data_IF_166104054227
#
_entry.id   IF_166104054227
#
_cell.length_a   1.000
_cell.length_b   1.000
_cell.length_c   1.000
_cell.angle_alpha   90.00
_cell.angle_beta   90.00
_cell.angle_gamma   90.00
#
_symmetry.space_group_name_H-M   'P 1'
#
loop_
_entity.id
_entity.type
_entity.pdbx_description
1 polymer ?
#
# COMPACT_ATOMS: atom_id res chain seq x y z
N UNK A 1 25.39 55.74 -35.63
CA UNK A 1 26.49 54.21 -36.13
C UNK A 1 26.22 52.98 -35.29
N UNK A 2 25.50 51.42 -35.19
CA UNK A 2 25.01 51.16 -34.37
C UNK A 2 26.76 50.00 -34.45
N UNK A 3 27.29 49.48 -33.44
CA UNK A 3 27.50 48.52 -33.36
C UNK A 3 27.83 47.85 -32.06
N UNK A 4 26.75 46.59 -32.24
CA UNK A 4 26.10 45.11 -31.64
C UNK A 4 27.42 44.12 -31.34
N UNK A 5 27.93 44.23 -30.10
CA UNK A 5 28.39 43.02 -29.74
C UNK A 5 28.36 42.83 -29.56
N UNK A 6 27.27 40.70 -29.75
CA UNK A 6 27.18 39.78 -28.72
C UNK A 6 27.98 38.80 -28.97
N UNK A 7 28.48 38.61 -27.68
CA UNK A 7 29.36 37.55 -27.63
C UNK A 7 28.85 36.11 -27.88
N UNK A 8 29.39 35.49 -28.44
CA UNK A 8 29.36 33.76 -28.98
C UNK A 8 28.80 32.96 -27.56
N UNK A 9 28.25 33.09 -26.81
CA UNK A 9 28.16 32.00 -25.80
C UNK A 9 28.65 30.21 -26.72
N UNK A 10 29.64 30.00 -26.03
CA UNK A 10 29.95 29.00 -26.27
C UNK A 10 28.97 27.07 -26.37
N UNK A 11 28.15 26.79 -27.56
CA UNK A 11 27.07 26.19 -27.65
C UNK A 11 27.53 24.54 -27.09
N UNK A 12 28.65 24.14 -26.90
CA UNK A 12 29.44 23.22 -25.84
C UNK A 12 28.59 22.89 -24.76
N UNK A 13 27.95 23.77 -23.94
CA UNK A 13 27.59 23.23 -22.58
C UNK A 13 25.73 23.07 -22.60
N UNK A 14 25.68 22.57 -23.65
CA UNK A 14 24.12 22.52 -23.50
C UNK A 14 23.39 20.92 -23.74
N UNK A 15 24.44 19.88 -23.52
CA UNK A 15 24.82 18.55 -23.68
C UNK A 15 24.84 17.62 -22.10
N UNK A 16 24.19 18.01 -21.29
CA UNK A 16 24.00 17.42 -19.82
C UNK A 16 22.93 17.56 -19.33
N UNK A 17 21.74 17.31 -20.24
CA UNK A 17 20.87 16.31 -19.47
C UNK A 17 21.27 14.61 -19.64
N UNK A 18 21.94 14.49 -18.85
CA UNK A 18 22.18 12.90 -18.48
C UNK A 18 21.29 12.23 -18.68
N UNK A 19 20.34 11.44 -19.96
CA UNK A 19 19.53 10.90 -19.57
C UNK A 19 19.92 9.88 -18.82
N UNK A 20 18.83 9.75 -17.54
CA UNK A 20 18.60 8.49 -16.49
C UNK A 20 18.66 6.93 -17.28
N UNK A 21 18.98 6.36 -17.86
CA UNK A 21 18.00 5.30 -18.35
C UNK A 21 16.99 4.76 -18.09
N UNK A 22 15.97 4.65 -18.59
CA UNK A 22 14.20 4.40 -18.42
C UNK A 22 14.32 2.96 -17.47
N UNK A 23 15.19 2.28 -17.17
CA UNK A 23 15.55 1.09 -17.18
C UNK A 23 15.17 1.03 -15.53
N UNK A 24 15.93 2.42 -14.63
CA UNK A 24 16.06 2.19 -13.47
C UNK A 24 14.87 2.52 -12.36
N UNK A 25 14.55 3.43 -13.13
CA UNK A 25 13.02 3.85 -12.93
C UNK A 25 11.81 2.94 -12.63
N UNK A 26 11.52 2.18 -13.78
CA UNK A 26 10.63 1.29 -14.31
C UNK A 26 11.02 0.22 -13.08
N UNK A 27 12.42 -0.04 -12.74
CA UNK A 27 12.57 -1.61 -11.80
C UNK A 27 12.22 -1.17 -10.65
N UNK A 28 12.62 -0.12 -10.41
CA UNK A 28 12.15 0.54 -8.46
C UNK A 28 10.69 0.85 -8.54
N UNK A 29 9.65 1.05 -9.81
CA UNK A 29 8.25 1.47 -9.90
C UNK A 29 7.42 -0.06 -9.35
N UNK A 30 8.33 -1.29 -10.51
CA UNK A 30 7.75 -2.71 -9.79
C UNK A 30 8.06 -3.07 -9.11
N UNK A 31 9.46 -2.80 -8.03
CA UNK A 31 9.67 -3.27 -6.85
C UNK A 31 8.74 -2.68 -5.06
N UNK A 32 7.95 -1.78 -5.95
CA UNK A 32 7.85 -0.72 -4.64
C UNK A 32 6.21 -1.43 -5.08
N UNK A 33 5.50 -1.69 -5.94
CA UNK A 33 4.78 -2.36 -6.33
C UNK A 33 4.21 -3.60 -6.06
N UNK A 34 5.02 -4.51 -5.82
CA UNK A 34 5.39 -6.12 -5.96
C UNK A 34 5.93 -5.53 -3.98
N UNK A 35 5.78 -4.97 -3.56
CA UNK A 35 5.95 -4.25 -1.81
C UNK A 35 4.88 -4.21 -1.59
N UNK A 36 4.09 -3.85 -1.83
CA UNK A 36 2.51 -3.05 -1.88
C UNK A 36 1.44 -4.02 -2.11
N UNK A 37 1.76 -5.05 -3.25
CA UNK A 37 1.00 -6.21 -3.02
C UNK A 37 1.01 -6.82 -2.15
N UNK A 38 2.53 -7.45 -1.77
CA UNK A 38 2.59 -8.27 -0.66
C UNK A 38 1.72 -7.30 0.47
N UNK A 39 2.03 -6.67 1.09
CA UNK A 39 1.85 -6.19 2.30
C UNK A 39 0.32 -6.15 1.82
N UNK A 40 -0.57 -5.52 0.88
CA UNK A 40 -2.15 -5.77 0.41
C UNK A 40 -2.67 -7.28 0.59
N UNK A 41 -1.94 -7.93 0.43
CA UNK A 41 -2.37 -9.30 0.64
C UNK A 41 -2.96 -9.79 2.20
N UNK A 42 -1.70 -9.41 3.06
CA UNK A 42 -1.78 -9.87 4.78
C UNK A 42 -3.24 -9.89 5.63
N UNK A 43 -3.66 -10.31 6.20
CA UNK A 43 -2.52 -11.92 7.00
C UNK A 43 -2.27 -12.53 6.42
N UNK A 44 -1.05 -13.62 6.46
CA UNK A 44 -0.84 -14.40 5.52
C UNK A 44 -0.80 -15.87 6.36
N UNK A 45 -1.62 -16.15 7.20
CA UNK A 45 -1.35 -17.12 8.23
C UNK A 45 0.03 -18.49 7.95
N UNK A 46 0.62 -19.09 8.62
CA UNK A 46 1.74 -20.21 8.34
C UNK A 46 0.98 -21.32 7.95
N UNK A 47 1.63 -21.74 6.47
CA UNK A 47 1.02 -22.69 5.90
C UNK A 47 -0.14 -22.46 4.53
N UNK A 48 -0.04 -20.70 4.91
CA UNK A 48 -0.72 -19.69 3.60
C UNK A 48 -0.62 -20.33 2.13
N UNK A 49 -1.50 -20.58 1.15
CA UNK A 49 -0.85 -21.10 -0.34
C UNK A 49 -0.62 -19.57 -1.16
N UNK A 50 0.77 -19.91 -1.50
CA UNK A 50 0.81 -17.83 -2.59
C UNK A 50 -0.47 -17.59 -3.27
N UNK A 51 -1.15 -18.80 -3.83
CA UNK A 51 -2.21 -18.40 -4.50
C UNK A 51 -3.13 -17.68 -3.93
N UNK A 52 -3.23 -18.03 -2.77
CA UNK A 52 -4.64 -17.34 -2.12
C UNK A 52 -3.97 -16.04 -1.53
N UNK A 53 -2.59 -15.74 -1.26
CA UNK A 53 -2.05 -14.30 -1.33
C UNK A 53 -2.51 -13.34 -2.21
N UNK A 54 -2.15 -13.96 -3.51
CA UNK A 54 -2.27 -13.23 -4.54
C UNK A 54 -4.20 -13.15 -5.09
N UNK A 55 -4.94 -14.17 -4.50
CA UNK A 55 -6.35 -14.00 -5.06
C UNK A 55 -6.61 -12.78 -3.87
N UNK A 56 -6.21 -13.03 -2.70
CA UNK A 56 -6.75 -11.64 -1.08
C UNK A 56 -6.00 -10.16 -2.16
N UNK A 57 -4.87 -10.04 -2.71
CA UNK A 57 -4.83 -8.70 -3.43
C UNK A 57 -5.48 -8.71 -4.56
N UNK A 58 -5.71 -9.39 -5.33
CA UNK A 58 -6.29 -8.98 -6.02
C UNK A 58 -7.70 -8.65 -5.95
N UNK A 59 -8.71 -9.46 -5.15
CA UNK A 59 -10.07 -8.87 -4.41
C UNK A 59 -10.26 -7.40 -3.61
N UNK A 60 -8.75 -7.47 -2.78
CA UNK A 60 -8.72 -6.15 -2.03
C UNK A 60 -8.83 -4.75 -3.45
N UNK A 61 -8.06 -5.03 -3.89
CA UNK A 61 -7.42 -3.78 -4.92
C UNK A 61 -8.03 -3.83 -6.48
N UNK A 62 -9.36 -4.71 -6.28
CA UNK A 62 -10.17 -4.98 -7.54
C UNK A 62 -8.90 -5.20 -9.10
N UNK A 63 -7.90 -5.27 -8.90
CA UNK A 63 -6.75 -5.56 -9.79
C UNK A 63 -7.20 -7.04 -10.41
N UNK A 64 -7.24 -7.61 -11.38
CA UNK A 64 -7.56 -9.42 -12.04
C UNK A 64 -6.58 -10.07 -11.68
N UNK A 65 -6.84 -11.36 -11.31
CA UNK A 65 -5.91 -12.15 -10.72
C UNK A 65 -4.36 -12.46 -11.41
N UNK A 66 -4.49 -12.47 -12.92
CA UNK A 66 -3.42 -12.42 -13.77
C UNK A 66 -2.46 -11.33 -13.55
N UNK A 67 -2.84 -9.95 -13.53
CA UNK A 67 -2.71 -8.79 -13.15
C UNK A 67 -1.86 -9.00 -12.01
N UNK A 68 -2.47 -8.97 -10.66
CA UNK A 68 -1.89 -8.54 -9.47
C UNK A 68 -0.89 -10.07 -8.97
N UNK A 69 -0.80 -11.14 -9.76
CA UNK A 69 0.01 -12.25 -10.09
C UNK A 69 1.43 -11.92 -10.49
N UNK A 70 1.37 -11.27 -11.36
CA UNK A 70 2.79 -10.39 -12.39
C UNK A 70 2.92 -9.13 -11.27
N UNK A 71 2.26 -8.84 -10.79
CA UNK A 71 2.36 -7.63 -10.02
C UNK A 71 3.43 -8.03 -8.65
N UNK A 72 2.58 -9.11 -7.93
CA UNK A 72 2.86 -9.74 -6.70
C UNK A 72 4.35 -10.29 -6.89
N UNK A 73 4.87 -10.53 -7.93
CA UNK A 73 6.46 -11.84 -8.38
C UNK A 73 7.17 -10.14 -8.81
N UNK A 74 6.34 -9.04 -8.93
CA UNK A 74 7.94 -8.40 -9.47
C UNK A 74 7.59 -8.03 -11.05
N UNK A 75 7.28 -9.00 -11.85
CA UNK A 75 6.98 -9.40 -12.84
C UNK A 75 6.36 -7.92 -14.13
N UNK A 76 5.85 -7.57 -13.56
CA UNK A 76 5.07 -6.31 -14.32
C UNK A 76 5.94 -5.02 -14.53
N UNK A 77 6.15 -5.16 -16.07
CA UNK A 77 7.09 -4.25 -16.63
C UNK A 77 6.31 -2.85 -17.00
N UNK A 78 4.69 -2.31 -16.51
CA UNK A 78 3.98 -1.34 -16.47
C UNK A 78 3.57 -1.28 -14.87
N UNK A 79 3.45 -0.52 -14.29
CA UNK A 79 2.53 0.13 -13.59
C UNK A 79 1.87 1.41 -13.62
N UNK A 80 0.31 0.83 -14.37
CA UNK A 80 -0.11 2.29 -14.04
C UNK A 80 -0.48 2.48 -12.97
N UNK A 81 -0.87 4.08 -12.91
CA UNK A 81 -1.68 5.17 -11.73
C UNK A 81 -2.37 4.35 -11.28
N UNK A 82 -3.34 4.21 -11.91
CA UNK A 82 -4.74 3.60 -10.66
C UNK A 82 -4.15 2.41 -9.73
N UNK A 83 -3.45 1.08 -10.69
CA UNK A 83 -2.57 0.27 -10.09
C UNK A 83 -2.15 0.79 -8.70
N UNK A 84 -1.27 1.50 -8.25
CA UNK A 84 -0.58 1.91 -7.51
C UNK A 84 -0.97 2.56 -6.52
N UNK A 85 -2.36 3.43 -6.94
CA UNK A 85 -2.79 3.93 -6.36
C UNK A 85 -3.78 2.81 -5.38
N UNK A 86 -4.70 2.33 -5.81
CA UNK A 86 -5.60 0.25 -4.54
C UNK A 86 -4.54 -0.35 -4.87
N UNK A 87 -3.35 -0.28 -4.63
CA UNK A 87 -2.11 -0.93 -4.13
C UNK A 87 -2.20 -0.35 -2.66
N UNK A 88 -1.89 0.95 -2.41
CA UNK A 88 -1.83 1.56 -1.59
C UNK A 88 -2.29 1.58 -0.16
N UNK A 89 -3.74 2.03 -0.64
CA UNK A 89 -5.33 2.09 -0.07
C UNK A 89 -5.25 0.62 0.82
N UNK A 90 -5.08 -0.36 -0.47
CA UNK A 90 -5.32 -1.80 -0.46
C UNK A 90 -4.54 -2.30 1.39
N UNK A 91 -2.95 -2.08 0.72
CA UNK A 91 -1.76 -2.26 2.11
C UNK A 91 -2.36 -1.46 3.18
N UNK A 92 -2.73 -0.31 3.23
CA UNK A 92 -3.04 0.30 4.61
C UNK A 92 -4.19 0.09 5.21
N UNK A 93 -5.51 -0.43 4.06
CA UNK A 93 -6.14 -1.26 4.68
C UNK A 93 -5.92 -2.60 5.47
N UNK A 94 -4.88 -3.25 4.74
CA UNK A 94 -4.29 -4.60 5.76
C UNK A 94 -3.70 -4.81 7.01
N UNK A 95 -2.64 -3.18 7.01
CA UNK A 95 -2.36 -3.25 8.00
C UNK A 95 -3.18 -2.31 9.37
N UNK A 96 -4.04 -1.87 9.22
CA UNK A 96 -5.20 -1.31 10.07
C UNK A 96 -6.15 -2.48 10.40
N UNK A 97 -6.41 -3.56 9.55
CA UNK A 97 -7.02 -5.16 10.23
C UNK A 97 -5.98 -5.68 10.76
N UNK A 98 -4.93 -5.97 10.82
CA UNK A 98 -3.74 -6.55 11.79
C UNK A 98 -3.81 -5.40 12.91
N UNK A 99 -3.73 -4.78 13.04
CA UNK A 99 -4.06 -3.63 14.12
C UNK A 99 -5.23 -3.78 14.89
N UNK A 100 -6.02 -3.63 14.61
CA UNK A 100 -7.50 -4.24 15.04
C UNK A 100 -7.64 -5.71 15.76
N UNK A 101 -7.18 -6.56 14.81
CA UNK A 101 -7.27 -7.80 15.03
C UNK A 101 -6.04 -8.29 16.33
N UNK A 102 -5.52 -7.28 16.26
CA UNK A 102 -4.63 -7.62 17.39
C UNK A 102 -5.35 -6.55 19.07
N UNK A 103 -5.76 -5.66 18.71
CA UNK A 103 -6.12 -4.94 19.59
C UNK A 103 -7.55 -6.14 20.29
N UNK A 104 -8.31 -6.46 19.43
CA UNK A 104 -9.43 -7.70 19.79
C UNK A 104 -8.72 -8.47 20.37
N UNK A 105 -7.53 -9.29 20.01
CA UNK A 105 -6.64 -10.33 20.63
C UNK A 105 -6.35 -10.06 22.26
N UNK A 106 -5.94 -8.99 22.10
CA UNK A 106 -5.19 -8.03 23.27
C UNK A 106 -6.53 -8.68 24.88
N UNK A 107 -7.63 -7.88 23.79
CA UNK A 107 -9.23 -7.63 24.85
C UNK A 107 -9.21 -9.17 25.54
N UNK A 108 -9.27 -10.06 24.25
CA UNK A 108 -9.81 -11.79 24.71
C UNK A 108 -8.66 -12.31 25.53
N UNK A 109 -7.67 -11.85 25.52
CA UNK A 109 -6.43 -12.08 26.48
C UNK A 109 -7.07 -11.91 27.79
N UNK A 110 -7.68 -11.29 27.96
CA UNK A 110 -7.72 -10.01 29.52
C UNK A 110 -9.15 -10.60 30.17
N UNK A 111 -10.04 -11.37 29.60
CA UNK A 111 -11.63 -11.51 29.49
C UNK A 111 -11.65 -12.54 30.43
N UNK A 112 -10.61 -13.42 30.89
CA UNK A 112 -10.85 -14.30 31.94
C UNK A 112 -10.34 -14.02 33.40
N UNK A 113 -9.70 -12.75 33.32
CA UNK A 113 -8.99 -12.30 34.82
C UNK A 113 -10.65 -11.21 35.63
N UNK A 114 -10.23 -11.33 36.80
CA UNK A 114 -11.18 -10.89 37.67
C UNK A 114 -10.23 -9.59 38.39
N UNK A 115 -9.10 -9.49 38.39
CA UNK A 115 -7.92 -8.28 38.77
C UNK A 115 -8.85 -7.03 38.29
N UNK A 116 -8.71 -5.94 39.20
CA UNK A 116 -9.42 -4.07 39.21
C UNK A 116 -8.73 -3.96 37.85
N UNK A 117 -7.73 -3.82 37.37
CA UNK A 117 -6.75 -3.26 36.51
C UNK A 117 -6.80 -4.01 34.85
N UNK A 118 -7.21 -5.34 35.23
CA UNK A 118 -8.40 -6.19 33.84
C UNK A 118 -9.30 -5.10 33.21
N UNK A 119 -10.30 -5.34 34.26
CA UNK A 119 -11.55 -4.32 34.08
C UNK A 119 -11.07 -3.13 32.65
N UNK A 120 -10.81 -1.94 33.82
CA UNK A 120 -10.17 -0.82 33.20
C UNK A 120 -9.65 -0.67 31.98
N UNK A 121 -8.15 -1.88 32.09
CA UNK A 121 -8.23 -2.21 30.50
C UNK A 121 -8.85 -2.48 29.36
N UNK A 122 -9.58 -3.52 29.78
CA UNK A 122 -11.09 -3.96 28.96
C UNK A 122 -11.89 -3.04 28.52
N UNK A 123 -12.20 -2.24 29.52
CA UNK A 123 -12.83 -0.87 29.57
C UNK A 123 -12.66 0.16 27.77
N UNK A 124 -10.85 0.62 28.36
CA UNK A 124 -10.00 1.42 26.95
C UNK A 124 -9.86 0.28 26.26
N UNK A 125 -9.80 -0.75 25.66
CA UNK A 125 -9.67 -1.30 24.87
C UNK A 125 -10.86 -1.53 23.70
N UNK A 126 -12.14 -2.16 24.49
CA UNK A 126 -13.54 -1.46 23.84
C UNK A 126 -13.79 -0.18 23.68
N UNK A 127 -13.16 0.80 23.79
CA UNK A 127 -13.33 2.63 23.76
C UNK A 127 -12.39 2.42 22.22
N UNK A 128 -11.36 2.33 22.57
CA UNK A 128 -10.21 1.76 21.21
C UNK A 128 -11.14 0.80 20.21
N UNK A 129 -11.75 -0.03 20.13
CA UNK A 129 -11.67 -1.12 18.99
C UNK A 129 -13.57 0.01 18.81
N UNK A 130 -14.29 0.43 18.95
CA UNK A 130 -15.44 1.17 18.92
C UNK A 130 -14.81 2.78 18.10
N UNK A 131 -13.83 3.54 18.14
CA UNK A 131 -13.55 4.43 17.58
C UNK A 131 -13.21 4.06 16.14
N UNK A 132 -12.05 3.31 16.54
CA UNK A 132 -11.48 2.74 15.13
C UNK A 132 -11.88 1.83 14.18
N UNK A 133 -12.92 1.11 14.61
CA UNK A 133 -13.81 0.21 13.68
C UNK A 133 -14.98 1.25 13.29
N UNK A 134 -15.26 2.01 13.63
CA UNK A 134 -16.17 3.17 13.10
C UNK A 134 -15.74 3.50 12.03
N UNK A 135 -14.85 4.10 11.76
CA UNK A 135 -13.87 4.73 10.96
C UNK A 135 -13.65 3.99 9.55
N UNK A 136 -13.40 2.72 9.68
CA UNK A 136 -13.35 1.94 8.80
C UNK A 136 -14.56 1.73 7.82
N UNK A 137 -15.73 1.95 8.29
CA UNK A 137 -17.29 2.11 7.16
C UNK A 137 -17.01 3.10 5.97
N UNK A 138 -16.23 3.95 5.87
CA UNK A 138 -16.38 5.46 5.22
C UNK A 138 -16.59 4.62 3.89
N UNK A 139 -15.48 3.59 3.06
CA UNK A 139 -15.52 3.58 2.01
C UNK A 139 -16.96 2.81 1.46
N UNK A 140 -18.01 3.31 1.11
CA UNK A 140 -18.86 3.49 0.27
C UNK A 140 -18.13 3.36 -1.75
N UNK A 141 -18.95 2.20 -1.73
CA UNK A 141 -18.27 2.26 -3.49
C UNK A 141 -19.60 3.68 -3.78
N UNK A 142 -19.38 4.57 -4.77
CA UNK A 142 -19.83 5.71 -5.34
C UNK A 142 -20.78 4.68 -6.67
N UNK A 143 -22.07 3.81 -6.34
CA UNK A 143 -22.41 3.51 -7.17
C UNK A 143 -23.54 5.30 -7.70
N UNK A 144 -22.69 5.46 -8.47
CA UNK A 144 -23.60 6.75 -9.63
C UNK A 144 -23.77 5.52 -11.06
N UNK A 145 -25.22 5.52 -11.04
CA UNK A 145 -25.92 5.41 -12.40
C UNK A 145 -25.38 5.15 -13.66
#
# INVERSE_FOLDING_TARGET
MSNLTIALVDSSAVKSLRAEKPSSRSEKTSEIAAHLAKRASEPCPAGDYVKAAITRTSERTGIAYGRARDIWYGEARRIDAWEMDVLREAADAAEWRIALDGVAMARRKLEGSTAPHCREALASLDEVLRILGGDAGGAQPTSEV
#
